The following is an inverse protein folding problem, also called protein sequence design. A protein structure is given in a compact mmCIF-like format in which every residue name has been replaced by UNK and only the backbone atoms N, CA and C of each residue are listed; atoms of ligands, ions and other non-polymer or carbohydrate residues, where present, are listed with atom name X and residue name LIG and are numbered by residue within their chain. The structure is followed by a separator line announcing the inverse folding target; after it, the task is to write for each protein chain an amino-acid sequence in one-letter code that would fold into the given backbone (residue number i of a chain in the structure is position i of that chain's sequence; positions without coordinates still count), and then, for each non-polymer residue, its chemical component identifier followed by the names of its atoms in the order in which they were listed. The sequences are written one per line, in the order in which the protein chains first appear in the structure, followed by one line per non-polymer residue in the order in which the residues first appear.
data_IF_889573478223
#
_entry.id   IF_889573478223
#
_cell.length_a   1.000
_cell.length_b   1.000
_cell.length_c   1.000
_cell.angle_alpha   90.00
_cell.angle_beta   90.00
_cell.angle_gamma   90.00
#
_symmetry.space_group_name_H-M   'P 1'
#
loop_
_entity.id
_entity.type
_entity.pdbx_description
1 polymer ?
#
# COMPACT_ATOMS: atom_id res chain seq x y z
N UNK A 1 39.32 10.66 -5.92
CA UNK A 1 39.89 9.47 -6.48
C UNK A 1 39.42 8.56 -5.52
N UNK A 2 39.77 7.65 -6.17
CA UNK A 2 39.29 5.88 -4.96
C UNK A 2 41.02 5.89 -5.40
N UNK A 3 41.30 5.63 -4.41
CA UNK A 3 43.20 5.01 -3.63
C UNK A 3 42.81 3.33 -3.44
N UNK A 4 43.86 2.79 -4.06
CA UNK A 4 43.58 1.03 -4.11
C UNK A 4 42.58 0.33 -4.44
N UNK A 5 42.39 -1.02 -3.30
CA UNK A 5 41.41 -1.87 -3.60
C UNK A 5 39.82 -1.75 -3.67
N UNK A 6 39.77 0.09 -3.20
CA UNK A 6 38.09 0.49 -2.68
C UNK A 6 37.48 0.64 -4.21
N UNK A 7 36.06 0.33 -4.07
CA UNK A 7 35.12 0.29 -4.93
C UNK A 7 33.99 1.22 -4.56
N UNK A 8 33.12 1.84 -5.67
CA UNK A 8 32.00 2.12 -6.19
C UNK A 8 30.34 1.38 -5.86
N UNK A 9 29.86 1.18 -5.24
CA UNK A 9 28.52 0.05 -6.14
C UNK A 9 27.23 1.38 -5.49
N UNK A 10 26.59 1.04 -6.69
CA UNK A 10 25.42 2.19 -7.05
C UNK A 10 24.36 1.47 -6.52
N UNK A 11 23.50 2.31 -5.78
CA UNK A 11 22.08 1.47 -5.32
C UNK A 11 20.55 2.62 -5.57
N UNK A 12 19.77 1.81 -5.66
CA UNK A 12 18.82 2.78 -5.59
C UNK A 12 17.96 2.74 -4.38
N UNK A 13 16.98 3.77 -4.30
CA UNK A 13 16.09 3.90 -2.66
C UNK A 13 16.07 2.69 -1.69
N UNK A 14 16.15 1.34 -2.05
CA UNK A 14 15.68 0.53 -1.83
C UNK A 14 17.17 -0.84 -1.33
N UNK A 15 18.20 0.15 -2.08
CA UNK A 15 18.97 -0.44 -1.65
C UNK A 15 19.55 -2.28 -2.33
N UNK A 16 19.16 -1.64 -4.06
CA UNK A 16 18.89 -2.74 -5.04
C UNK A 16 20.17 -2.14 -5.92
N UNK A 17 21.30 -3.32 -5.99
CA UNK A 17 22.33 -2.83 -7.19
C UNK A 17 21.40 -2.30 -8.36
N UNK A 18 22.14 -0.98 -8.93
CA UNK A 18 21.22 -0.50 -10.13
C UNK A 18 22.12 0.10 -10.97
N UNK A 19 22.28 0.43 -12.34
CA UNK A 19 22.98 1.47 -13.01
C UNK A 19 23.34 2.72 -12.40
N UNK A 20 24.68 3.30 -12.45
CA UNK A 20 24.62 4.87 -11.25
C UNK A 20 23.57 5.94 -12.32
N UNK A 21 23.30 6.09 -13.08
CA UNK A 21 22.12 7.01 -13.98
C UNK A 21 20.39 6.66 -13.57
N UNK A 22 20.43 5.85 -12.39
CA UNK A 22 19.31 5.65 -11.87
C UNK A 22 19.77 5.21 -10.52
N UNK A 23 21.15 5.83 -9.71
CA UNK A 23 21.25 5.29 -8.39
C UNK A 23 20.73 6.40 -7.58
N UNK A 24 19.91 6.45 -6.10
CA UNK A 24 19.93 7.13 -5.25
C UNK A 24 20.83 7.44 -4.25
N UNK A 25 22.10 5.89 -4.07
CA UNK A 25 22.70 6.11 -3.06
C UNK A 25 24.19 5.47 -4.02
N UNK A 26 25.16 5.93 -3.32
CA UNK A 26 26.24 5.52 -3.85
C UNK A 26 27.22 5.18 -2.72
N UNK A 27 27.70 3.71 -2.69
CA UNK A 27 28.22 3.35 -1.69
C UNK A 27 30.04 3.20 -1.70
N UNK A 28 30.82 4.25 -0.74
CA UNK A 28 32.25 3.58 -0.89
C UNK A 28 32.50 2.15 -0.16
N UNK A 29 33.54 1.37 -0.62
CA UNK A 29 33.75 0.05 0.17
C UNK A 29 35.13 -0.49 -0.18
N UNK A 30 35.73 -1.87 0.59
CA UNK A 30 36.29 -2.64 0.04
C UNK A 30 35.73 -3.78 -0.09
N UNK A 31 35.83 -5.00 -1.09
CA UNK A 31 35.43 -6.24 -1.10
C UNK A 31 36.69 -7.19 -0.97
N UNK A 32 36.26 -8.38 -0.35
CA UNK A 32 37.43 -9.57 -0.12
C UNK A 32 37.10 -10.08 -2.06
N UNK A 33 37.92 -11.04 -2.39
CA UNK A 33 38.05 -11.72 -3.18
C UNK A 33 36.65 -12.85 -3.42
N UNK A 34 35.84 -13.18 -2.01
CA UNK A 34 34.09 -13.54 -2.22
C UNK A 34 33.33 -12.62 -2.13
N UNK A 35 33.85 -11.27 -2.64
CA UNK A 35 33.00 -10.03 -2.42
C UNK A 35 32.59 -9.67 -1.36
N UNK A 36 32.66 -10.33 -0.03
CA UNK A 36 32.65 -9.63 1.14
C UNK A 36 32.55 -8.23 2.13
N UNK A 37 32.44 -7.08 2.43
CA UNK A 37 32.56 -5.99 2.77
C UNK A 37 34.11 -6.43 3.88
N UNK A 38 34.75 -5.45 3.34
CA UNK A 38 36.18 -5.55 4.34
C UNK A 38 36.78 -3.90 4.97
N UNK A 39 36.35 -3.49 5.96
CA UNK A 39 36.89 -2.01 6.51
C UNK A 39 35.83 -0.96 6.74
N UNK A 40 36.39 0.31 5.77
CA UNK A 40 34.98 0.80 6.47
C UNK A 40 34.28 0.82 4.94
N UNK A 41 32.88 1.16 5.13
CA UNK A 41 31.83 1.61 4.81
C UNK A 41 30.96 2.84 4.55
N UNK A 42 30.82 3.38 3.33
CA UNK A 42 29.94 4.81 3.67
C UNK A 42 29.19 5.07 2.40
N UNK A 43 27.99 5.19 2.72
CA UNK A 43 26.96 5.69 2.09
C UNK A 43 26.71 6.92 1.77
N UNK A 44 26.43 7.25 0.91
CA UNK A 44 25.77 8.81 0.35
C UNK A 44 24.55 8.85 -0.60
N UNK A 45 23.71 9.98 -0.45
CA UNK A 45 22.86 10.55 -1.40
C UNK A 45 23.88 11.32 -2.40
N UNK A 46 23.18 10.87 -3.50
CA UNK A 46 23.67 11.15 -4.97
C UNK A 46 23.30 12.29 -5.40
N UNK A 47 22.28 12.96 -5.26
CA UNK A 47 21.65 14.32 -5.45
C UNK A 47 22.30 14.95 -4.37
N UNK A 48 22.78 15.14 -3.02
CA UNK A 48 22.94 16.07 -2.16
C UNK A 48 24.35 15.63 -1.48
N UNK A 49 25.20 15.13 -1.93
CA UNK A 49 26.62 14.16 -1.69
C UNK A 49 26.32 14.18 -0.08
N UNK A 50 25.48 13.81 0.66
CA UNK A 50 24.99 13.92 2.16
C UNK A 50 25.30 12.89 2.67
N UNK A 51 26.04 12.22 3.51
CA UNK A 51 26.79 10.92 4.28
C UNK A 51 25.25 10.60 4.41
N UNK A 52 25.32 9.49 4.82
CA UNK A 52 23.82 8.29 5.14
C UNK A 52 24.39 7.47 6.20
N UNK A 53 25.39 6.42 5.96
CA UNK A 53 25.68 5.22 6.66
C UNK A 53 27.43 5.59 6.56
N UNK A 54 27.80 5.17 7.67
CA UNK A 54 29.04 4.61 8.26
C UNK A 54 29.17 3.30 9.31
N UNK A 55 30.20 2.47 8.18
CA UNK A 55 29.94 1.22 9.14
C UNK A 55 31.71 1.11 9.26
N UNK A 56 31.89 -0.76 9.72
CA UNK A 56 33.09 -1.11 9.51
C UNK A 56 33.08 -2.55 9.70
N UNK A 57 33.67 -2.95 8.91
CA UNK A 57 33.55 -4.52 8.65
C UNK A 57 34.83 -5.29 8.64
N UNK A 58 34.77 -6.42 9.51
CA UNK A 58 36.24 -7.41 9.82
C UNK A 58 35.48 -9.50 9.45
N UNK A 59 35.85 -9.73 9.33
CA UNK A 59 35.42 -10.68 8.49
C UNK A 59 34.09 -11.24 8.25
N UNK A 60 34.15 -10.75 7.26
CA UNK A 60 32.57 -10.48 6.32
C UNK A 60 31.61 -10.00 7.18
N UNK A 61 31.75 -9.59 8.48
CA UNK A 61 31.18 -8.83 9.35
C UNK A 61 30.98 -7.74 9.73
N UNK A 62 29.90 -6.88 10.16
CA UNK A 62 29.82 -5.89 10.71
C UNK A 62 30.88 -5.61 11.71
N UNK A 63 31.58 -4.39 12.79
CA UNK A 63 31.91 -4.40 13.55
C UNK A 63 32.44 -2.89 14.20
N UNK A 64 32.35 -2.53 15.24
CA UNK A 64 32.99 -1.59 16.08
C UNK A 64 31.44 -0.33 15.93
N UNK A 65 31.76 0.68 15.69
CA UNK A 65 30.74 2.05 15.48
C UNK A 65 30.22 1.90 14.31
N UNK A 66 28.82 2.29 14.06
CA UNK A 66 27.81 2.16 12.98
C UNK A 66 27.00 3.69 13.31
N UNK A 67 27.20 4.47 12.79
CA UNK A 67 26.60 5.67 12.03
C UNK A 67 25.44 5.93 11.32
N UNK A 68 24.25 6.50 11.39
CA UNK A 68 23.79 6.60 10.53
C UNK A 68 23.23 8.55 10.58
N UNK A 69 22.71 9.13 9.24
CA UNK A 69 22.79 10.37 9.74
C UNK A 69 21.58 10.93 8.78
N UNK A 70 20.98 12.18 9.34
CA UNK A 70 19.60 12.66 8.83
C UNK A 70 20.47 13.22 7.05
N UNK A 71 19.38 13.60 6.19
CA UNK A 71 19.39 14.18 5.02
C UNK A 71 19.97 15.77 5.28
N UNK A 72 20.33 16.10 6.31
CA UNK A 72 21.12 17.09 6.54
C UNK A 72 22.41 17.45 7.46
N UNK A 73 22.75 16.29 7.71
CA UNK A 73 23.95 15.66 8.14
C UNK A 73 24.66 15.25 9.76
N UNK A 74 22.91 15.77 10.12
CA UNK A 74 22.95 15.11 11.61
C UNK A 74 23.09 13.83 12.01
N UNK A 75 23.64 13.49 13.04
CA UNK A 75 23.63 12.05 13.77
C UNK A 75 21.56 11.86 13.86
N UNK A 76 21.74 10.53 13.26
CA UNK A 76 19.68 10.22 13.34
C UNK A 76 20.13 8.30 14.13
N UNK A 77 21.06 7.88 13.83
CA UNK A 77 21.76 6.96 15.09
C UNK A 77 22.99 6.76 15.33
N UNK A 78 23.45 6.24 16.11
CA UNK A 78 24.89 5.55 16.64
C UNK A 78 24.60 4.62 17.43
N UNK A 79 25.82 3.78 16.75
CA UNK A 79 25.73 2.40 18.39
C UNK A 79 26.93 1.36 18.02
N UNK A 80 26.84 0.25 18.36
CA UNK A 80 27.83 -0.72 18.29
C UNK A 80 27.67 -1.70 17.66
N UNK A 81 28.28 -2.49 16.88
CA UNK A 81 27.89 -4.02 16.73
C UNK A 81 29.36 -5.04 16.78
N UNK A 82 28.97 -5.93 17.14
CA UNK A 82 29.95 -6.86 17.11
C UNK A 82 29.57 -7.97 16.33
N UNK A 83 29.97 -8.26 15.41
CA UNK A 83 30.09 -9.82 14.53
C UNK A 83 28.79 -9.85 13.83
N UNK A 84 28.24 -8.22 13.79
CA UNK A 84 26.91 -8.11 12.92
C UNK A 84 25.60 -8.28 13.80
N UNK A 85 25.75 -8.05 15.53
CA UNK A 85 24.93 -8.10 16.00
C UNK A 85 24.85 -6.63 17.19
N UNK A 86 23.72 -6.29 17.01
CA UNK A 86 23.97 -4.86 18.14
C UNK A 86 24.53 -5.05 19.32
N UNK A 87 25.54 -4.54 19.86
CA UNK A 87 25.87 -4.61 21.16
C UNK A 87 26.19 -2.68 22.11
N UNK A 88 26.33 -2.94 23.51
CA UNK A 88 26.32 -2.21 24.31
C UNK A 88 25.20 -0.89 24.10
N UNK A 89 25.95 0.32 24.31
CA UNK A 89 24.62 1.61 24.04
C UNK A 89 24.46 2.05 22.91
N UNK A 90 23.37 2.00 22.09
CA UNK A 90 22.55 2.53 21.15
C UNK A 90 22.26 4.25 21.41
N UNK A 91 22.10 5.23 20.24
CA UNK A 91 21.43 6.42 20.67
C UNK A 91 20.83 6.80 19.44
N UNK A 92 19.70 7.56 19.58
CA UNK A 92 18.95 7.89 18.58
C UNK A 92 18.68 9.49 18.54
N UNK A 93 18.48 9.93 17.58
CA UNK A 93 18.04 11.59 17.91
C UNK A 93 17.04 11.63 16.86
N UNK A 94 16.38 12.82 16.78
CA UNK A 94 15.17 13.21 16.20
C UNK A 94 15.80 14.57 14.89
N UNK A 95 15.44 14.57 14.04
CA UNK A 95 15.67 15.44 13.16
C UNK A 95 15.49 16.56 13.56
N UNK A 96 15.53 17.28 14.62
CA UNK A 96 15.80 18.66 15.14
C UNK A 96 17.51 18.34 16.09
N UNK A 97 18.14 17.16 16.03
CA UNK A 97 19.19 17.04 16.54
C UNK A 97 19.31 16.50 18.50
N UNK A 98 17.92 17.04 18.88
CA UNK A 98 17.62 16.33 20.14
C UNK A 98 17.44 15.37 20.30
N UNK A 99 17.85 14.76 21.27
CA UNK A 99 18.13 13.07 21.46
C UNK A 99 16.72 12.82 21.74
N UNK A 100 16.83 11.28 21.24
CA UNK A 100 15.65 10.87 21.64
C UNK A 100 15.25 9.52 22.12
N UNK A 101 16.02 8.61 22.05
CA UNK A 101 16.34 7.36 22.95
C UNK A 101 17.59 6.83 22.91
N UNK A 102 18.25 6.55 24.24
CA UNK A 102 19.64 5.78 24.65
C UNK A 102 18.75 4.36 25.21
N UNK A 103 19.53 3.58 24.25
CA UNK A 103 19.52 1.50 24.78
C UNK A 103 20.45 0.81 24.84
N UNK A 104 20.61 -0.31 25.69
CA UNK A 104 21.13 -1.09 26.27
C UNK A 104 20.86 -2.28 25.19
N UNK A 105 22.16 -2.92 24.46
CA UNK A 105 21.73 -4.52 24.24
C UNK A 105 22.69 -5.19 25.19
N UNK A 106 22.01 -6.49 25.72
CA UNK A 106 22.76 -7.37 26.52
C UNK A 106 23.64 -8.06 25.59
N UNK A 107 24.84 -8.79 25.63
CA UNK A 107 25.08 -10.00 25.32
C UNK A 107 24.60 -11.26 24.96
N UNK A 108 23.24 -11.25 25.20
CA UNK A 108 22.04 -11.96 24.61
C UNK A 108 21.35 -11.75 24.02
N UNK A 109 21.26 -10.67 23.93
CA UNK A 109 20.62 -9.26 22.56
C UNK A 109 19.32 -9.08 22.98
N UNK A 110 19.21 -9.21 24.00
CA UNK A 110 17.83 -8.29 25.38
C UNK A 110 18.27 -6.92 24.86
N UNK A 111 17.04 -6.12 24.45
CA UNK A 111 17.57 -4.70 24.81
C UNK A 111 16.43 -4.20 25.62
N UNK A 112 17.26 -3.23 26.36
CA UNK A 112 16.65 -2.35 27.45
C UNK A 112 16.43 -0.75 27.17
N UNK A 113 15.02 -0.05 27.25
CA UNK A 113 15.50 1.04 27.59
C UNK A 113 16.43 2.34 28.30
N UNK A 114 17.01 2.67 27.73
CA UNK A 114 17.79 3.16 29.53
C UNK A 114 17.17 5.08 29.72
N UNK A 115 16.77 5.33 28.02
CA UNK A 115 16.32 7.03 28.41
C UNK A 115 15.40 7.02 27.26
N UNK A 116 14.45 8.19 27.36
CA UNK A 116 13.73 8.59 26.35
C UNK A 116 13.03 9.73 26.85
N UNK A 117 13.71 10.68 25.90
CA UNK A 117 12.27 12.20 25.56
C UNK A 117 12.01 11.98 24.66
N UNK A 118 10.60 13.24 24.85
CA UNK A 118 9.82 13.59 24.10
C UNK A 118 10.05 14.23 22.65
N UNK A 119 9.08 14.98 21.64
CA UNK A 119 9.93 15.35 20.52
C UNK A 119 10.00 17.21 21.33
N UNK A 120 9.44 17.32 22.51
CA UNK A 120 9.79 18.76 23.15
C UNK A 120 11.47 18.59 23.43
N UNK A 121 11.70 17.46 23.57
CA UNK A 121 13.14 17.30 24.62
C UNK A 121 12.90 17.02 26.04
N UNK A 122 11.72 16.82 26.09
CA UNK A 122 11.13 16.11 27.89
C UNK A 122 11.62 15.03 28.72
N UNK A 123 12.13 14.92 29.24
CA UNK A 123 12.77 13.71 29.94
C UNK A 123 11.07 12.47 29.86
N UNK A 124 11.24 11.45 29.82
CA UNK A 124 9.99 10.51 30.22
C UNK A 124 10.53 9.45 30.54
N UNK A 125 11.99 8.93 30.33
CA UNK A 125 12.39 7.48 30.81
C UNK A 125 13.71 8.20 31.43
N UNK A 126 14.35 8.03 32.42
CA UNK A 126 15.37 8.19 32.99
C UNK A 126 16.21 6.98 33.75
N UNK A 127 17.35 6.25 33.54
CA UNK A 127 17.83 5.20 34.18
C UNK A 127 16.73 4.00 34.08
N UNK A 128 16.34 3.65 32.91
CA UNK A 128 15.45 2.65 32.50
C UNK A 128 14.06 2.81 33.31
N UNK A 129 13.59 3.70 34.17
CA UNK A 129 12.49 4.15 34.41
C UNK A 129 11.97 5.58 34.33
N UNK A 130 10.25 5.01 33.75
CA UNK A 130 9.42 6.07 33.18
C UNK A 130 8.90 6.19 32.53
N UNK A 131 8.17 6.95 31.60
CA UNK A 131 6.92 5.93 31.03
C UNK A 131 8.11 6.66 29.25
N UNK A 132 7.32 5.34 28.13
CA UNK A 132 7.47 4.88 27.22
C UNK A 132 6.61 5.26 26.35
N UNK A 133 6.62 6.13 25.22
CA UNK A 133 5.76 6.03 23.74
C UNK A 133 6.30 6.27 22.55
N UNK A 134 6.38 5.22 21.49
CA UNK A 134 6.61 5.35 20.02
C UNK A 134 6.42 4.07 19.67
N UNK A 135 6.83 3.88 18.14
CA UNK A 135 6.71 2.85 17.44
C UNK A 135 7.46 1.79 17.25
N UNK A 136 6.70 0.18 18.18
CA UNK A 136 7.86 -0.71 18.11
C UNK A 136 8.33 -1.06 16.63
N UNK A 137 9.22 -1.62 16.61
CA UNK A 137 9.12 -1.96 14.80
C UNK A 137 7.96 -2.81 14.24
N UNK A 138 7.49 -2.68 13.87
CA UNK A 138 6.87 -3.56 12.46
C UNK A 138 8.41 -3.76 11.66
N UNK A 139 8.76 -4.98 11.38
CA UNK A 139 9.72 -5.69 10.48
C UNK A 139 10.16 -4.67 9.84
N UNK A 140 10.90 -4.12 9.87
CA UNK A 140 11.53 -2.63 9.13
C UNK A 140 10.96 -1.31 9.13
N UNK A 141 12.05 -0.52 9.92
CA UNK A 141 11.87 0.88 9.60
C UNK A 141 12.24 0.83 8.11
N UNK A 142 11.98 1.56 7.06
CA UNK A 142 12.93 1.58 5.89
C UNK A 142 13.31 3.19 5.44
N UNK A 143 14.79 3.52 5.97
CA UNK A 143 15.16 5.05 5.66
C UNK A 143 16.32 5.02 4.27
N UNK A 144 14.86 4.94 3.12
CA UNK A 144 15.04 5.44 2.05
C UNK A 144 14.57 6.49 1.41
N UNK A 145 14.79 7.53 0.66
CA UNK A 145 14.11 8.57 0.51
C UNK A 145 12.54 8.53 0.18
N UNK A 146 11.49 9.16 0.82
CA UNK A 146 10.33 9.21 1.32
C UNK A 146 9.28 8.48 0.47
N UNK A 147 9.24 7.14 0.91
CA UNK A 147 8.24 5.82 0.46
C UNK A 147 7.71 6.27 1.75
N UNK A 148 6.31 5.94 1.32
CA UNK A 148 5.27 5.68 2.64
C UNK A 148 5.73 4.65 3.47
N UNK A 149 5.84 4.60 4.75
CA UNK A 149 6.17 3.29 5.41
C UNK A 149 4.50 2.45 4.73
N UNK A 150 5.39 1.42 4.47
CA UNK A 150 4.34 0.03 4.24
C UNK A 150 3.74 0.07 5.22
N UNK A 151 2.40 0.63 5.31
CA UNK A 151 1.32 1.17 5.86
C UNK A 151 1.62 0.95 7.30
N UNK A 152 1.95 1.78 7.41
CA UNK A 152 2.04 2.34 9.41
C UNK A 152 0.69 1.88 9.73
N UNK A 153 1.05 0.90 10.11
CA UNK A 153 -0.58 -0.25 11.16
C UNK A 153 -0.96 1.35 11.61
N UNK A 154 -0.76 2.11 11.59
CA UNK A 154 -1.27 3.37 12.13
C UNK A 154 -0.75 3.36 13.75
N UNK A 155 0.11 2.47 14.30
CA UNK A 155 -0.08 2.24 15.81
C UNK A 155 1.38 2.60 16.55
N UNK A 156 1.03 3.17 17.78
CA UNK A 156 2.11 3.23 18.85
C UNK A 156 1.60 2.48 19.64
N UNK A 157 2.91 2.64 20.43
CA UNK A 157 2.72 1.86 22.12
C UNK A 157 3.16 2.80 22.78
N UNK A 158 2.51 2.13 23.91
CA UNK A 158 3.03 3.11 25.21
C UNK A 158 2.96 2.55 26.32
N UNK A 159 3.28 2.90 27.73
CA UNK A 159 3.52 2.22 29.43
C UNK A 159 4.72 2.37 29.95
N UNK A 160 4.86 2.14 30.70
CA UNK A 160 5.59 1.84 31.93
C UNK A 160 6.90 1.20 32.03
N UNK A 161 7.79 1.95 31.98
CA UNK A 161 8.79 0.56 32.09
C UNK A 161 10.00 0.81 33.48
N UNK A 162 10.31 -0.23 33.67
CA UNK A 162 11.24 -0.86 34.88
C UNK A 162 12.46 -1.09 34.39
N UNK A 163 13.70 -0.58 35.21
CA UNK A 163 15.38 -0.97 34.26
C UNK A 163 14.91 -1.31 32.66
N UNK A 164 14.53 -0.31 31.97
CA UNK A 164 14.23 -0.31 30.75
C UNK A 164 13.68 -1.78 30.19
N UNK A 165 12.96 -2.15 31.05
CA UNK A 165 11.82 -3.25 29.66
C UNK A 165 10.69 -2.85 30.37
N UNK A 166 9.20 -3.19 29.42
CA UNK A 166 8.12 -3.30 29.87
C UNK A 166 7.73 -3.58 31.58
N UNK A 167 6.89 -2.83 32.24
CA UNK A 167 6.79 -3.11 33.48
C UNK A 167 4.82 -2.04 33.87
N UNK A 168 4.01 -2.68 34.15
CA UNK A 168 2.20 -2.87 34.29
C UNK A 168 1.40 -2.32 33.33
N UNK A 169 0.71 -1.58 32.99
CA UNK A 169 0.20 -1.57 31.90
C UNK A 169 0.58 -0.90 30.20
N UNK A 170 0.65 -1.88 29.15
CA UNK A 170 0.97 -1.30 28.08
C UNK A 170 -0.32 -1.28 27.02
N UNK A 171 -0.15 -0.45 26.77
CA UNK A 171 -1.16 -0.35 25.28
C UNK A 171 -0.34 0.08 23.88
N UNK A 172 -1.31 -0.73 22.38
CA UNK A 172 -1.45 -0.60 21.28
C UNK A 172 -2.42 0.66 21.06
N UNK A 173 -2.28 1.72 20.10
CA UNK A 173 -3.01 2.65 20.04
C UNK A 173 -2.53 3.43 18.73
N UNK A 174 -3.87 3.77 18.21
CA UNK A 174 -4.16 4.29 16.61
C UNK A 174 -3.67 5.60 16.82
N UNK A 175 -2.80 5.84 15.95
CA UNK A 175 -2.71 7.31 16.00
C UNK A 175 -3.07 8.54 15.27
N UNK A 176 -4.28 8.30 14.75
CA UNK A 176 -5.24 8.94 13.92
C UNK A 176 -6.10 9.26 14.53
N UNK A 177 -7.22 7.93 14.93
CA UNK A 177 -7.83 7.54 16.09
C UNK A 177 -8.10 7.55 17.54
N UNK A 178 -6.80 7.59 18.01
CA UNK A 178 -6.02 7.54 19.63
C UNK A 178 -7.04 6.45 20.06
N UNK A 179 -7.57 5.54 19.20
CA UNK A 179 -8.42 4.09 19.89
C UNK A 179 -6.92 3.04 20.15
N UNK A 180 -7.48 2.61 21.78
CA UNK A 180 -6.67 1.81 22.12
C UNK A 180 -6.70 0.54 21.18
N UNK A 181 -5.89 -0.23 20.87
CA UNK A 181 -6.13 -1.79 20.34
C UNK A 181 -6.03 -3.09 21.22
N UNK A 182 -5.22 -3.21 21.87
CA UNK A 182 -4.67 -3.94 22.94
C UNK A 182 -4.50 -3.14 24.45
N UNK A 183 -4.63 -3.79 25.52
CA UNK A 183 -4.28 -3.41 27.13
C UNK A 183 -3.61 -4.78 27.47
N UNK A 184 -1.82 -4.61 27.73
CA UNK A 184 -0.99 -6.13 28.14
C UNK A 184 -0.52 -5.27 29.21
N UNK A 185 -0.57 -6.58 30.35
CA UNK A 185 0.33 -6.35 31.96
C UNK A 185 1.53 -6.64 31.42
N UNK A 186 2.85 -6.04 32.04
CA UNK A 186 3.75 -6.56 32.31
C UNK A 186 4.81 -6.30 33.72
N UNK A 187 5.43 -7.66 33.64
CA UNK A 187 6.45 -7.37 34.97
C UNK A 187 7.68 -8.20 34.46
N UNK A 188 8.35 -6.51 34.50
CA UNK A 188 9.76 -6.91 34.32
C UNK A 188 10.40 -7.51 32.80
N UNK A 189 9.42 -7.10 32.01
CA UNK A 189 9.44 -7.39 30.89
C UNK A 189 8.47 -8.87 30.46
N UNK A 190 8.04 -9.52 31.53
CA UNK A 190 7.65 -10.88 31.12
C UNK A 190 5.94 -10.18 31.20
N UNK A 191 5.16 -10.81 29.89
CA UNK A 191 3.71 -10.91 29.36
C UNK A 191 3.19 -11.45 31.18
N UNK A 192 2.20 -10.93 31.88
CA UNK A 192 1.27 -11.37 32.26
C UNK A 192 -0.22 -11.78 32.17
N UNK A 193 -0.61 -10.63 30.88
CA UNK A 193 -2.06 -11.27 30.31
C UNK A 193 -2.15 -9.79 29.46
N UNK A 194 -3.67 -9.72 29.09
CA UNK A 194 -3.88 -8.94 27.63
C UNK A 194 -5.28 -9.18 27.25
N UNK A 195 -5.38 -8.15 26.69
CA UNK A 195 -6.71 -8.02 26.39
C UNK A 195 -6.91 -7.40 24.41
N UNK A 196 -7.79 -7.47 24.05
CA UNK A 196 -8.30 -6.46 22.68
C UNK A 196 -9.33 -5.54 23.11
N UNK A 197 -9.45 -4.67 23.37
CA UNK A 197 -10.07 -3.14 23.68
C UNK A 197 -11.13 -3.09 22.28
N UNK A 198 -11.67 -4.14 21.94
CA UNK A 198 -12.55 -4.34 20.81
C UNK A 198 -13.62 -5.45 20.87
N UNK A 199 -14.59 -5.61 20.59
CA UNK A 199 -15.07 -6.95 20.42
C UNK A 199 -15.35 -7.93 19.45
N UNK A 200 -14.57 -8.79 19.28
CA UNK A 200 -13.84 -9.80 17.85
C UNK A 200 -15.22 -10.25 17.47
N UNK A 201 -15.09 -10.03 15.96
CA UNK A 201 -16.35 -11.34 15.62
C UNK A 201 -16.12 -12.40 15.56
N UNK A 202 -15.35 -13.13 16.17
CA UNK A 202 -15.20 -14.54 16.44
C UNK A 202 -14.02 -14.75 17.08
N UNK A 203 -14.10 -15.43 18.34
CA UNK A 203 -12.90 -15.48 19.25
C UNK A 203 -13.06 -15.17 20.47
N UNK A 204 -11.78 -15.19 21.41
CA UNK A 204 -11.51 -14.86 22.93
C UNK A 204 -10.95 -13.63 22.45
N UNK A 205 -11.32 -12.25 23.28
CA UNK A 205 -10.78 -10.76 23.37
C UNK A 205 -9.71 -10.85 24.42
N UNK A 206 -9.51 -12.12 25.41
CA UNK A 206 -7.64 -12.05 25.82
C UNK A 206 -6.83 -12.84 25.30
N UNK A 207 -5.87 -12.11 25.61
CA UNK A 207 -4.50 -12.11 24.77
C UNK A 207 -3.62 -13.57 25.38
N UNK A 208 -3.33 -14.19 25.38
CA UNK A 208 -2.41 -15.81 25.74
C UNK A 208 -0.78 -15.60 25.47
N UNK A 209 -0.43 -14.22 24.86
CA UNK A 209 0.63 -14.16 24.43
C UNK A 209 0.81 -12.66 24.11
N UNK A 210 2.22 -11.94 24.16
CA UNK A 210 2.50 -10.61 24.27
C UNK A 210 2.26 -10.22 22.69
N UNK A 211 1.44 -9.32 22.55
CA UNK A 211 1.89 -8.59 20.44
C UNK A 211 2.70 -7.35 20.81
N UNK A 212 2.89 -6.83 22.01
CA UNK A 212 3.61 -5.72 22.70
C UNK A 212 4.84 -6.46 22.36
N UNK A 213 6.44 -6.46 21.75
CA UNK A 213 7.14 -7.19 21.75
C UNK A 213 8.42 -5.76 22.09
N UNK A 214 9.23 -5.35 23.04
CA UNK A 214 10.49 -4.70 22.39
C UNK A 214 11.11 -5.54 21.62
N UNK A 215 11.26 -4.60 20.37
CA UNK A 215 11.94 -5.23 19.28
C UNK A 215 12.77 -3.70 18.93
N UNK A 216 14.19 -3.27 19.05
CA UNK A 216 14.50 -1.94 18.78
C UNK A 216 15.45 -2.03 17.36
N UNK A 217 15.52 -1.78 16.63
CA UNK A 217 16.31 -1.54 15.34
C UNK A 217 17.58 -1.62 15.31
N UNK A 218 18.36 -2.84 14.55
CA UNK A 218 19.70 -2.60 14.42
C UNK A 218 20.04 -1.56 13.71
N UNK A 219 20.98 -1.03 13.00
CA UNK A 219 21.35 -0.62 12.17
C UNK A 219 20.51 -1.11 10.52
N UNK A 220 20.19 -0.03 9.93
CA UNK A 220 19.29 -0.52 8.57
C UNK A 220 20.20 -0.66 7.72
N UNK A 221 20.15 -1.73 6.93
CA UNK A 221 20.31 -2.59 5.41
C UNK A 221 21.72 -2.12 5.45
N UNK A 222 22.73 -3.39 5.79
CA UNK A 222 24.12 -3.02 6.12
C UNK A 222 24.08 -3.35 4.05
N UNK A 223 23.04 -3.82 4.02
CA UNK A 223 23.22 -4.64 2.18
C UNK A 223 24.16 -5.60 1.78
N UNK A 224 24.52 -6.12 3.00
CA UNK A 224 25.24 -7.32 2.97
C UNK A 224 25.09 -8.31 2.01
N UNK A 225 24.15 -8.62 1.12
CA UNK A 225 23.36 -9.12 0.19
C UNK A 225 23.21 -8.15 -1.49
N UNK A 226 24.13 -8.40 -1.76
CA UNK A 226 23.84 -7.88 -3.19
C UNK A 226 22.09 -8.13 -3.78
N UNK A 227 21.19 -7.42 -4.40
CA UNK A 227 20.02 -7.56 -4.96
C UNK A 227 20.66 -6.76 -6.64
N UNK A 228 20.09 -7.58 -7.57
CA UNK A 228 20.02 -7.18 -9.08
C UNK A 228 18.53 -6.68 -9.38
N UNK A 229 18.66 -5.48 -9.39
CA UNK A 229 17.60 -4.97 -9.53
C UNK A 229 17.50 -4.96 -11.11
N UNK A 230 16.19 -4.41 -11.99
CA UNK A 230 15.86 -3.79 -13.53
C UNK A 230 16.71 -2.85 -13.55
N UNK A 231 16.71 -2.34 -15.07
CA UNK A 231 17.45 -1.56 -15.49
C UNK A 231 16.89 -0.35 -15.61
N UNK A 232 17.63 0.89 -16.04
CA UNK A 232 16.85 2.17 -15.49
C UNK A 232 15.88 2.20 -16.42
N UNK A 233 15.52 1.61 -18.11
CA UNK A 233 14.54 1.71 -18.85
C UNK A 233 13.67 0.85 -18.03
N UNK A 234 13.60 0.25 -17.82
CA UNK A 234 12.45 -1.10 -17.58
C UNK A 234 12.18 -0.57 -15.89
N UNK A 235 12.54 0.28 -14.90
CA UNK A 235 12.20 1.18 -13.94
C UNK A 235 11.46 2.27 -13.87
N UNK A 236 11.40 3.38 -15.24
CA UNK A 236 11.43 4.16 -15.49
C UNK A 236 9.73 3.99 -16.82
N UNK A 237 9.86 2.49 -17.56
CA UNK A 237 8.20 1.98 -17.61
C UNK A 237 7.64 1.72 -16.25
N UNK A 238 8.16 0.90 -15.62
CA UNK A 238 6.69 0.56 -14.16
C UNK A 238 6.38 1.56 -13.57
N UNK A 239 7.43 2.80 -13.39
CA UNK A 239 6.65 4.07 -12.84
C UNK A 239 5.83 4.45 -13.54
N UNK A 240 5.62 5.07 -15.26
CA UNK A 240 4.86 5.31 -15.93
C UNK A 240 3.90 4.28 -16.17
N UNK A 241 3.62 3.03 -16.32
CA UNK A 241 2.85 2.13 -15.85
C UNK A 241 2.29 1.97 -14.90
N UNK A 242 2.59 2.75 -13.04
CA UNK A 242 1.85 2.67 -12.22
C UNK A 242 1.36 4.28 -12.13
N UNK A 243 2.05 5.51 -12.44
CA UNK A 243 1.46 6.58 -12.70
C UNK A 243 0.35 6.61 -13.77
N UNK A 244 0.07 5.93 -14.60
CA UNK A 244 -0.92 5.75 -15.31
C UNK A 244 -1.97 5.08 -14.35
N UNK A 245 -1.51 3.90 -14.06
CA UNK A 245 -2.48 3.16 -13.09
C UNK A 245 -3.25 4.05 -12.01
N UNK A 246 -2.74 4.97 -11.30
CA UNK A 246 -2.88 5.52 -10.03
C UNK A 246 -3.81 7.05 -10.64
N UNK A 247 -3.21 7.78 -12.15
CA UNK A 247 -4.65 8.80 -12.78
C UNK A 247 -5.57 7.72 -13.11
N UNK A 248 -5.82 6.27 -13.64
CA UNK A 248 -6.74 5.81 -14.11
C UNK A 248 -7.84 5.49 -12.83
N UNK A 249 -7.01 5.24 -11.77
CA UNK A 249 -7.58 4.65 -10.58
C UNK A 249 -8.46 6.07 -9.63
N UNK A 250 -7.56 7.16 -9.85
CA UNK A 250 -8.65 8.45 -9.69
C UNK A 250 -9.84 8.68 -10.21
N UNK A 251 -9.64 8.64 -11.49
CA UNK A 251 -10.37 8.92 -13.07
C UNK A 251 -11.77 7.88 -12.79
N UNK A 252 -11.32 6.86 -12.05
CA UNK A 252 -12.79 5.81 -11.73
C UNK A 252 -13.10 6.04 -10.32
N UNK A 253 -12.52 6.48 -9.54
CA UNK A 253 -12.81 6.84 -8.01
C UNK A 253 -14.23 7.93 -8.18
N UNK A 254 -13.80 8.78 -9.08
CA UNK A 254 -15.10 10.40 -9.69
C UNK A 254 -16.09 10.20 -10.56
N UNK A 255 -15.94 8.46 -11.43
CA UNK A 255 -17.24 8.04 -12.12
C UNK A 255 -18.47 7.72 -11.45
N UNK A 256 -19.32 8.38 -11.63
CA UNK A 256 -20.86 8.40 -11.57
C UNK A 256 -21.38 7.18 -12.98
N UNK A 257 -21.67 6.38 -12.58
CA UNK A 257 -22.49 5.05 -13.60
C UNK A 257 -23.80 5.61 -13.54
N UNK A 258 -24.70 5.42 -15.07
CA UNK A 258 -25.68 5.95 -15.31
C UNK A 258 -26.60 4.90 -13.85
N UNK A 259 -27.68 6.24 -13.77
CA UNK A 259 -28.58 5.67 -12.56
C UNK A 259 -30.04 5.60 -13.50
N UNK A 260 -30.75 5.15 -12.51
CA UNK A 260 -32.32 5.27 -12.75
C UNK A 260 -33.03 5.39 -10.99
N UNK A 261 -34.16 6.13 -11.42
CA UNK A 261 -35.00 6.30 -10.54
C UNK A 261 -35.59 4.89 -9.72
N UNK A 262 -35.92 3.85 -10.88
CA UNK A 262 -35.78 2.71 -10.32
C UNK A 262 -34.49 1.74 -9.99
N UNK A 263 -34.44 1.25 -9.02
CA UNK A 263 -33.01 0.33 -8.34
C UNK A 263 -32.96 -0.80 -9.69
N UNK A 264 -31.95 -1.33 -9.83
CA UNK A 264 -31.29 -2.24 -11.04
C UNK A 264 -32.36 -3.68 -11.34
N UNK A 265 -32.77 -4.02 -10.40
CA UNK A 265 -33.71 -5.32 -10.37
C UNK A 265 -34.57 -4.77 -10.40
N UNK A 266 -35.49 -3.47 -10.20
CA UNK A 266 -36.82 -3.16 -10.32
C UNK A 266 -37.01 -2.93 -11.68
N UNK A 267 -36.34 -2.39 -12.36
CA UNK A 267 -35.55 -1.89 -13.86
C UNK A 267 -35.62 -2.86 -14.53
N UNK A 268 -34.61 -4.34 -14.23
CA UNK A 268 -34.48 -5.60 -14.85
C UNK A 268 -35.81 -6.29 -14.69
N UNK A 269 -37.20 -6.14 -13.65
CA UNK A 269 -37.71 -6.75 -13.74
C UNK A 269 -39.20 -6.49 -14.61
N UNK A 270 -39.76 -4.60 -14.26
CA UNK A 270 -40.40 -4.46 -15.22
C UNK A 270 -39.85 -4.26 -17.11
N UNK A 271 -38.69 -4.29 -17.06
CA UNK A 271 -38.10 -4.62 -18.83
C UNK A 271 -38.32 -6.38 -18.92
N UNK A 272 -38.31 -6.95 -18.10
CA UNK A 272 -38.42 -8.38 -18.97
C UNK A 272 -40.20 -8.99 -18.43
N UNK A 273 -40.86 -8.16 -18.02
CA UNK A 273 -42.51 -8.17 -18.03
C UNK A 273 -43.18 -7.71 -19.18
N UNK A 274 -42.61 -7.05 -19.65
CA UNK A 274 -42.68 -6.14 -21.11
C UNK A 274 -42.01 -7.05 -21.87
N UNK A 275 -41.02 -7.20 -22.14
CA UNK A 275 -40.59 -8.32 -22.83
C UNK A 275 -41.65 -9.70 -23.12
N UNK A 276 -41.93 -9.88 -21.50
CA UNK A 276 -42.69 -11.39 -21.85
C UNK A 276 -43.82 -12.04 -22.37
N UNK A 277 -44.52 -10.19 -22.89
CA UNK A 277 -45.65 -10.29 -24.35
C UNK A 277 -45.90 -10.79 -25.08
N UNK A 278 -44.25 -10.96 -25.47
CA UNK A 278 -43.53 -11.66 -27.19
C UNK A 278 -43.30 -13.44 -27.11
N UNK A 279 -42.69 -13.37 -25.74
CA UNK A 279 -42.80 -14.98 -25.72
C UNK A 279 -42.91 -15.89 -26.76
N UNK A 280 -44.12 -15.83 -27.20
CA UNK A 280 -44.59 -16.80 -28.07
C UNK A 280 -44.37 -16.66 -29.81
N UNK A 281 -43.47 -14.97 -30.05
CA UNK A 281 -43.62 -14.75 -31.20
C UNK A 281 -42.33 -15.83 -31.96
N UNK A 282 -42.18 -16.22 -33.09
CA UNK A 282 -40.98 -16.56 -33.72
C UNK A 282 -40.15 -16.18 -33.76
N UNK A 283 -39.83 -14.85 -33.82
CA UNK A 283 -38.49 -14.13 -33.95
C UNK A 283 -38.15 -14.48 -32.37
N UNK A 284 -38.80 -14.02 -31.22
CA UNK A 284 -38.46 -14.24 -29.85
C UNK A 284 -38.09 -15.80 -29.81
N UNK A 285 -38.72 -16.60 -29.89
CA UNK A 285 -38.40 -18.40 -29.66
C UNK A 285 -36.66 -18.69 -30.29
N UNK A 286 -36.32 -17.83 -31.63
CA UNK A 286 -35.36 -17.64 -32.33
C UNK A 286 -33.98 -17.33 -31.52
N UNK A 287 -34.48 -15.96 -31.15
CA UNK A 287 -33.55 -15.59 -29.94
C UNK A 287 -32.32 -16.16 -29.34
N UNK A 288 -30.74 -16.03 -29.41
CA UNK A 288 -29.87 -16.76 -28.84
C UNK A 288 -30.15 -16.95 -27.56
N UNK A 289 -29.81 -18.29 -26.89
CA UNK A 289 -29.58 -18.11 -25.10
C UNK A 289 -29.38 -16.95 -24.78
N UNK A 290 -28.09 -16.06 -25.59
CA UNK A 290 -27.39 -15.18 -24.68
C UNK A 290 -27.48 -13.63 -26.03
N UNK A 291 -28.35 -12.78 -25.78
CA UNK A 291 -28.55 -11.87 -26.41
C UNK A 291 -28.07 -10.50 -25.50
N UNK A 292 -26.98 -10.17 -26.16
CA UNK A 292 -26.49 -8.71 -25.60
C UNK A 292 -26.72 -7.58 -26.74
N UNK A 293 -27.50 -6.66 -25.94
CA UNK A 293 -27.70 -5.09 -26.71
C UNK A 293 -27.37 -4.04 -26.01
N UNK A 294 -26.91 -3.43 -26.71
CA UNK A 294 -26.02 -1.84 -25.83
C UNK A 294 -27.37 -0.92 -26.59
N UNK A 295 -27.80 0.04 -25.44
CA UNK A 295 -28.05 0.90 -25.39
C UNK A 295 -27.70 2.38 -25.18
N UNK A 296 -27.24 3.14 -26.45
CA UNK A 296 -26.29 4.49 -25.85
C UNK A 296 -27.32 5.66 -25.32
N UNK A 297 -26.71 6.19 -24.08
CA UNK A 297 -27.66 7.45 -23.38
C UNK A 297 -27.00 8.88 -24.00
N UNK A 298 -27.84 9.64 -24.23
CA UNK A 298 -27.87 11.04 -24.34
C UNK A 298 -27.01 11.69 -22.96
N UNK A 299 -27.03 13.06 -23.29
CA UNK A 299 -26.80 13.68 -22.12
C UNK A 299 -28.35 14.37 -21.34
N UNK A 300 -29.28 14.11 -22.12
CA UNK A 300 -30.48 13.89 -20.95
C UNK A 300 -30.92 12.56 -20.18
N UNK A 301 -30.13 11.74 -20.62
CA UNK A 301 -30.29 9.99 -20.12
C UNK A 301 -31.33 9.52 -20.99
N UNK A 302 -31.52 9.84 -22.04
CA UNK A 302 -32.27 9.38 -23.25
C UNK A 302 -31.90 7.92 -24.29
N UNK A 303 -32.48 6.87 -24.61
CA UNK A 303 -31.80 6.04 -25.18
C UNK A 303 -32.04 6.45 -26.63
N UNK A 304 -30.84 6.90 -26.94
CA UNK A 304 -30.91 7.45 -28.60
C UNK A 304 -30.08 6.41 -29.54
N UNK A 305 -29.59 5.20 -29.16
CA UNK A 305 -28.86 3.82 -30.26
C UNK A 305 -29.31 2.84 -29.74
N UNK A 306 -29.76 2.00 -30.02
CA UNK A 306 -29.58 0.27 -29.81
C UNK A 306 -28.64 -0.35 -30.76
N UNK A 307 -27.60 -1.18 -30.26
CA UNK A 307 -26.71 -2.02 -31.18
C UNK A 307 -27.24 -3.45 -30.51
N UNK A 308 -27.99 -3.94 -31.95
CA UNK A 308 -28.41 -5.51 -32.03
C UNK A 308 -28.58 -5.73 -33.50
N UNK A 309 -28.79 -7.24 -33.98
CA UNK A 309 -28.90 -7.40 -35.46
C UNK A 309 -30.28 -8.19 -35.68
N UNK A 310 -31.04 -8.01 -34.29
CA UNK A 310 -32.07 -9.00 -34.07
C UNK A 310 -33.21 -7.58 -34.14
N UNK A 311 -33.83 -6.82 -35.86
CA UNK A 311 -34.33 -5.65 -35.95
C UNK A 311 -35.93 -5.62 -34.83
N UNK A 312 -36.63 -6.67 -34.23
CA UNK A 312 -38.11 -7.17 -33.70
C UNK A 312 -37.58 -6.63 -32.82
N UNK A 313 -36.89 -7.59 -31.55
CA UNK A 313 -36.19 -6.78 -30.24
C UNK A 313 -36.07 -5.71 -30.24
N UNK A 314 -34.78 -4.90 -31.07
CA UNK A 314 -34.62 -3.45 -31.00
C UNK A 314 -35.93 -2.35 -31.00
N UNK A 315 -37.06 -2.78 -32.13
CA UNK A 315 -37.97 -2.38 -32.13
C UNK A 315 -39.06 -2.36 -30.76
N UNK A 316 -39.06 -3.24 -29.98
CA UNK A 316 -39.63 -4.16 -28.82
C UNK A 316 -39.07 -3.33 -28.09
N UNK A 317 -37.95 -3.42 -28.01
CA UNK A 317 -37.14 -2.75 -26.58
C UNK A 317 -36.96 -1.21 -26.66
N UNK A 318 -36.93 -0.72 -27.87
CA UNK A 318 -37.36 0.50 -27.87
C UNK A 318 -38.74 1.40 -27.34
N UNK A 319 -39.77 0.91 -27.84
CA UNK A 319 -40.85 0.88 -26.89
C UNK A 319 -40.86 0.56 -25.64
N UNK A 320 -40.38 -0.58 -24.77
CA UNK A 320 -40.61 -0.98 -23.70
C UNK A 320 -39.80 0.09 -22.84
N UNK A 321 -38.63 0.24 -22.69
CA UNK A 321 -37.76 1.08 -22.44
C UNK A 321 -38.24 2.71 -22.64
N UNK A 322 -38.79 3.39 -23.60
CA UNK A 322 -39.73 4.77 -23.29
C UNK A 322 -40.84 4.81 -22.29
N UNK A 323 -41.54 3.61 -21.98
CA UNK A 323 -42.17 3.28 -20.91
C UNK A 323 -41.66 3.27 -19.48
N UNK A 324 -40.17 3.58 -19.51
CA UNK A 324 -39.72 3.20 -18.51
C UNK A 324 -39.58 4.90 -17.70
N UNK A 325 -38.97 5.21 -15.98
CA UNK A 325 -38.24 6.24 -16.13
C UNK A 325 -37.20 6.69 -16.96
N UNK A 326 -36.78 7.55 -17.09
CA UNK A 326 -35.63 7.94 -17.63
C UNK A 326 -34.26 7.92 -16.39
N UNK A 327 -33.39 7.58 -17.61
CA UNK A 327 -32.14 7.61 -16.69
C UNK A 327 -31.52 8.53 -16.91
N UNK A 328 -30.50 8.79 -15.51
CA UNK A 328 -29.46 9.89 -15.22
C UNK A 328 -28.34 9.04 -15.95
N UNK A 329 -27.13 10.15 -16.79
CA UNK A 329 -26.30 9.62 -17.70
C UNK A 329 -25.09 9.51 -16.39
N UNK A 330 -24.43 8.70 -17.72
CA UNK A 330 -22.90 8.83 -16.74
C UNK A 330 -21.85 10.03 -16.34
N UNK A 331 -21.34 10.63 -15.31
CA UNK A 331 -20.70 11.75 -15.17
C UNK A 331 -19.13 11.45 -14.72
N UNK A 332 -18.10 12.57 -14.90
CA UNK A 332 -16.65 12.58 -14.24
C UNK A 332 -16.79 13.40 -13.79
N UNK A 333 -16.72 14.11 -12.63
CA UNK A 333 -16.49 15.50 -12.07
C UNK A 333 -17.99 15.97 -12.45
N UNK A 334 -19.29 15.75 -12.40
CA UNK A 334 -20.49 16.20 -12.69
C UNK A 334 -20.51 16.50 -14.53
N UNK A 335 -19.35 16.22 -15.03
CA UNK A 335 -19.63 16.45 -16.30
C UNK A 335 -20.10 15.19 -17.23
N UNK A 336 -20.60 15.56 -18.02
CA UNK A 336 -21.64 14.05 -18.80
C UNK A 336 -20.26 13.18 -19.83
N UNK A 337 -20.31 11.71 -19.41
CA UNK A 337 -19.38 11.37 -19.96
C UNK A 337 -20.44 10.19 -21.41
N UNK A 338 -19.90 9.43 -22.08
CA UNK A 338 -20.71 9.04 -22.92
C UNK A 338 -20.99 7.80 -22.80
N UNK A 339 -22.06 7.35 -22.60
CA UNK A 339 -22.89 6.10 -21.24
C UNK A 339 -24.16 5.37 -22.05
N UNK A 340 -23.93 4.30 -21.21
CA UNK A 340 -25.44 3.61 -21.83
C UNK A 340 -25.39 2.24 -20.99
N UNK A 341 -26.82 1.87 -21.52
CA UNK A 341 -26.97 0.34 -20.45
C UNK A 341 -26.91 -0.83 -21.59
N UNK A 342 -26.20 -1.82 -21.04
CA UNK A 342 -25.72 -3.10 -21.85
C UNK A 342 -27.30 -3.97 -20.99
N UNK A 343 -27.63 -4.43 -22.01
CA UNK A 343 -29.06 -5.71 -21.85
C UNK A 343 -28.02 -7.12 -22.17
N UNK A 344 -28.58 -7.96 -20.86
CA UNK A 344 -28.17 -9.18 -21.27
C UNK A 344 -29.62 -9.59 -21.11
N UNK A 345 -30.06 -10.47 -22.21
CA UNK A 345 -31.53 -11.21 -22.40
C UNK A 345 -31.04 -12.76 -22.60
N UNK A 346 -31.51 -13.11 -21.81
CA UNK A 346 -31.43 -15.15 -21.51
C UNK A 346 -32.56 -15.82 -21.69
N UNK A 347 -32.23 -16.52 -22.73
CA UNK A 347 -32.85 -17.52 -23.11
C UNK A 347 -34.64 -17.51 -23.27
N UNK A 348 -35.20 -17.65 -24.20
CA UNK A 348 -36.56 -17.33 -23.88
C UNK A 348 -37.91 -18.18 -23.23
N UNK A 349 -37.28 -19.40 -22.81
CA UNK A 349 -37.94 -19.97 -21.92
C UNK A 349 -38.46 -19.67 -20.58
N UNK A 350 -36.79 -18.85 -19.82
CA UNK A 350 -36.92 -18.45 -18.72
C UNK A 350 -36.33 -17.30 -19.20
N UNK A 351 -36.90 -16.41 -19.40
CA UNK A 351 -36.36 -15.07 -19.77
C UNK A 351 -35.83 -14.30 -18.67
N UNK A 352 -34.83 -14.14 -18.60
CA UNK A 352 -33.95 -13.21 -17.48
C UNK A 352 -33.49 -12.09 -18.20
N UNK A 353 -33.83 -10.68 -18.07
CA UNK A 353 -32.87 -9.71 -18.46
C UNK A 353 -32.14 -9.06 -17.60
N UNK A 354 -30.82 -8.82 -17.56
CA UNK A 354 -29.69 -8.34 -16.83
C UNK A 354 -29.43 -6.59 -17.46
N UNK A 355 -29.83 -5.83 -16.87
CA UNK A 355 -29.27 -4.52 -17.28
C UNK A 355 -27.95 -3.94 -16.06
N UNK A 356 -26.75 -3.80 -17.06
CA UNK A 356 -25.59 -3.32 -16.41
C UNK A 356 -25.41 -1.77 -16.98
N UNK A 357 -25.30 -0.64 -16.18
CA UNK A 357 -25.07 0.53 -16.46
C UNK A 357 -23.59 0.73 -16.83
N UNK A 358 -22.95 1.39 -17.67
CA UNK A 358 -21.63 1.62 -18.42
C UNK A 358 -21.59 3.06 -18.59
N UNK A 359 -20.03 3.22 -18.44
CA UNK A 359 -19.79 4.24 -19.13
C UNK A 359 -18.32 4.11 -19.68
N UNK A 360 -18.31 4.80 -20.81
CA UNK A 360 -17.14 5.47 -21.50
C UNK A 360 -15.92 6.06 -20.90
N UNK A 361 -14.67 5.42 -20.22
CA UNK A 361 -13.71 6.13 -19.64
C UNK A 361 -12.25 6.14 -20.81
N UNK A 362 -12.30 5.89 -21.60
CA UNK A 362 -11.31 6.30 -22.77
C UNK A 362 -11.43 5.12 -24.27
N UNK A 363 -10.38 5.71 -24.74
CA UNK A 363 -10.34 4.67 -25.86
C UNK A 363 -8.93 4.19 -26.25
N UNK A 364 -9.38 3.16 -26.93
CA UNK A 364 -8.34 2.26 -26.84
C UNK A 364 -7.20 3.02 -27.96
N UNK A 365 -5.83 3.14 -27.43
CA UNK A 365 -5.49 4.20 -28.83
C UNK A 365 -5.07 2.98 -29.99
N UNK A 366 -4.50 1.73 -29.48
CA UNK A 366 -4.23 0.92 -30.61
C UNK A 366 -5.10 0.30 -31.65
N UNK A 367 -6.68 0.26 -31.28
CA UNK A 367 -7.94 -0.26 -31.76
C UNK A 367 -8.70 0.86 -32.07
N UNK A 368 -8.80 2.13 -31.16
CA UNK A 368 -9.80 3.15 -31.81
C UNK A 368 -10.91 2.82 -31.22
N UNK A 369 -10.98 1.52 -30.50
CA UNK A 369 -12.78 1.40 -29.78
C UNK A 369 -12.29 1.86 -28.14
N UNK A 370 -13.61 2.30 -28.18
CA UNK A 370 -14.12 2.71 -26.68
C UNK A 370 -13.48 1.83 -25.49
N UNK A 371 -13.39 2.16 -24.74
CA UNK A 371 -13.05 1.31 -23.09
C UNK A 371 -14.53 1.81 -22.51
N UNK A 372 -15.12 0.76 -22.16
CA UNK A 372 -16.15 0.86 -21.20
C UNK A 372 -16.12 -0.16 -19.65
N UNK A 373 -16.37 0.16 -18.73
CA UNK A 373 -17.03 0.39 -17.35
C UNK A 373 -18.04 -0.33 -16.89
N UNK A 374 -18.14 -1.45 -15.98
CA UNK A 374 -19.98 -2.41 -15.83
C UNK A 374 -19.68 -2.25 -14.20
N UNK A 375 -20.79 -1.94 -13.98
CA UNK A 375 -21.11 -2.13 -12.33
C UNK A 375 -20.53 -3.44 -11.91
N UNK A 376 -20.39 -4.47 -13.07
CA UNK A 376 -20.14 -5.94 -11.83
C UNK A 376 -19.10 -6.54 -12.75
N UNK A 377 -18.18 -5.99 -13.44
CA UNK A 377 -16.80 -6.36 -13.12
C UNK A 377 -15.77 -4.96 -13.62
N UNK A 378 -14.95 -5.13 -12.71
CA UNK A 378 -13.70 -4.46 -12.31
C UNK A 378 -13.13 -5.88 -13.11
N UNK A 379 -12.89 -6.05 -14.58
CA UNK A 379 -12.09 -6.78 -15.22
C UNK A 379 -11.41 -5.52 -16.10
N UNK A 380 -9.81 -6.10 -16.10
CA UNK A 380 -8.95 -5.70 -16.66
C UNK A 380 -8.98 -5.95 -18.10
N UNK A 381 -8.68 -5.14 -19.18
CA UNK A 381 -8.66 -5.66 -20.30
C UNK A 381 -8.14 -7.37 -20.49
N UNK A 382 -8.34 -8.13 -21.27
CA UNK A 382 -8.05 -9.58 -22.05
C UNK A 382 -6.75 -9.61 -22.38
N UNK A 383 -5.57 -9.07 -22.27
CA UNK A 383 -4.95 -9.23 -22.93
C UNK A 383 -3.55 -10.06 -21.68
N UNK A 384 -4.29 -10.45 -20.58
CA UNK A 384 -3.55 -11.31 -19.83
C UNK A 384 -4.92 -12.28 -18.64
N UNK A 385 -4.98 -13.16 -20.12
CA UNK A 385 -5.52 -14.43 -19.51
C UNK A 385 -5.33 -14.86 -18.58
#
# INVERSE_FOLDING_TARGET
MVQGDSIILFYDAAYVLTPPACASIRRHTRLTATGDFRGEVRDYWMDSNTLILRAHYQDAKATGTVEQFFTDGRPAVRGQLRQGVPADEWHYWYPTGQRHQTLVFSSEGHVQIQAYWDSTGAPRTTDGAGYWEGTLAPQYVRIGPVQPPLADDGLYFRGTLRNGVPHGEWQSVNRNTKQVFTSETFVDGRFRGGKLNFKPASGSATLTAPQIRLQVEGPQALAERFQLGYSCAEKLRQQQEREKAQARGQLLSQLVLPKNQLSIPEYQNQLAQKLRIYSNQPWFKQLPDRTQVYCRLDSLGQVTAMSTENVPLKVTLEAAIRQLPHWEPATIKGRYVSSGIMLLITAPANMVVEVRPAAVIGRNPTTGKDEYIFWHRFQLPAALR
#
